data_IF_152102521387
#
_entry.id   IF_152102521387
#
_cell.length_a   1.000
_cell.length_b   1.000
_cell.length_c   1.000
_cell.angle_alpha   90.00
_cell.angle_beta   90.00
_cell.angle_gamma   90.00
#
_symmetry.space_group_name_H-M   'P 1'
#
loop_
_entity.id
_entity.type
_entity.pdbx_description
1 polymer ?
#
# COMPACT_ATOMS: atom_id res chain seq x y z
N UNK A 1 -17.30 8.64 -3.39
CA UNK A 1 -16.63 6.99 -3.33
C UNK A 1 -17.31 5.90 -2.78
N UNK A 2 -17.14 6.26 -1.63
CA UNK A 2 -16.95 5.40 0.07
C UNK A 2 -18.24 4.48 0.04
N UNK A 3 -19.72 5.87 -0.31
CA UNK A 3 -20.72 5.47 -0.07
C UNK A 3 -21.36 4.34 -1.15
N UNK A 4 -20.88 4.97 -2.54
CA UNK A 4 -20.92 4.34 -3.38
C UNK A 4 -20.69 2.29 -3.24
N UNK A 5 -19.41 2.52 -2.98
CA UNK A 5 -18.81 1.08 -2.18
C UNK A 5 -19.68 0.72 -1.51
N UNK A 6 -20.25 0.94 -0.59
CA UNK A 6 -21.27 0.17 0.69
C UNK A 6 -22.45 -0.17 -0.19
N UNK A 7 -22.77 0.75 -0.81
CA UNK A 7 -24.12 0.61 -1.58
C UNK A 7 -24.54 -0.60 -2.50
N UNK A 8 -22.98 -0.88 -3.33
CA UNK A 8 -22.46 -1.94 -4.13
C UNK A 8 -22.44 -3.07 -3.88
N UNK A 9 -21.92 -3.26 -1.88
CA UNK A 9 -21.48 -4.01 -1.18
C UNK A 9 -22.76 -4.79 -0.52
N UNK A 10 -23.97 -3.38 -0.20
CA UNK A 10 -25.39 -4.22 -0.20
C UNK A 10 -25.94 -5.15 -1.33
N UNK A 11 -26.01 -4.33 -2.46
CA UNK A 11 -26.69 -5.08 -3.28
C UNK A 11 -26.32 -6.30 -3.96
N UNK A 12 -24.88 -6.83 -3.48
CA UNK A 12 -24.36 -7.70 -3.48
C UNK A 12 -24.75 -8.82 -2.48
N UNK A 13 -24.62 -8.52 -1.13
CA UNK A 13 -25.44 -8.85 -0.15
C UNK A 13 -26.89 -9.68 -0.37
N UNK A 14 -27.80 -8.80 -1.32
CA UNK A 14 -29.37 -9.07 -1.29
C UNK A 14 -29.42 -9.62 -2.22
N UNK A 15 -27.86 -10.08 -2.82
CA UNK A 15 -28.51 -10.95 -4.30
C UNK A 15 -28.89 -10.40 -5.74
N UNK A 16 -29.16 -8.83 -5.33
CA UNK A 16 -29.56 -8.47 -6.51
C UNK A 16 -28.88 -7.66 -7.53
N UNK A 17 -27.23 -8.19 -7.15
CA UNK A 17 -26.09 -7.89 -7.79
C UNK A 17 -25.07 -9.31 -7.71
N UNK A 18 -25.00 -9.76 -9.26
CA UNK A 18 -24.15 -11.10 -9.10
C UNK A 18 -22.66 -10.62 -9.23
N UNK A 19 -22.02 -10.46 -8.76
CA UNK A 19 -20.55 -10.42 -8.78
C UNK A 19 -19.59 -11.68 -9.60
N UNK A 20 -18.31 -11.74 -9.68
CA UNK A 20 -17.81 -12.43 -10.32
C UNK A 20 -17.59 -13.46 -9.07
N UNK A 21 -17.31 -14.97 -8.89
CA UNK A 21 -16.05 -15.26 -8.19
C UNK A 21 -14.97 -15.82 -8.31
N UNK A 22 -13.44 -15.26 -7.84
CA UNK A 22 -11.84 -15.87 -8.94
C UNK A 22 -12.07 -17.12 -7.77
N UNK A 23 -13.06 -17.86 -7.29
CA UNK A 23 -13.03 -19.33 -6.79
C UNK A 23 -14.06 -19.85 -5.84
N UNK A 24 -14.22 -21.09 -5.81
CA UNK A 24 -15.15 -21.85 -5.15
C UNK A 24 -15.02 -21.45 -3.90
N UNK A 25 -14.19 -20.89 -2.91
CA UNK A 25 -13.91 -20.38 -1.32
C UNK A 25 -13.82 -19.23 -1.18
N UNK A 26 -13.71 -18.78 -2.41
CA UNK A 26 -12.97 -16.91 -2.06
C UNK A 26 -14.15 -15.89 -2.62
N UNK A 27 -14.02 -14.63 -2.10
CA UNK A 27 -15.07 -13.42 -2.14
C UNK A 27 -15.21 -13.22 -3.28
N UNK A 28 -16.80 -12.96 -3.57
CA UNK A 28 -17.35 -12.58 -4.53
C UNK A 28 -17.03 -11.08 -5.42
N UNK A 29 -16.45 -10.65 -6.02
CA UNK A 29 -15.62 -9.58 -6.47
C UNK A 29 -17.01 -8.32 -7.40
N UNK A 30 -17.82 -7.62 -6.82
CA UNK A 30 -18.42 -7.03 -8.04
C UNK A 30 -17.63 -5.16 -8.45
N UNK A 31 -16.72 -4.96 -7.44
CA UNK A 31 -16.05 -3.33 -7.79
C UNK A 31 -14.43 -3.46 -7.39
N UNK A 32 -13.87 -3.23 -7.91
CA UNK A 32 -12.43 -2.80 -7.33
C UNK A 32 -12.61 -1.10 -7.69
N UNK A 33 -12.28 -0.33 -6.22
CA UNK A 33 -12.21 1.36 -6.03
C UNK A 33 -10.29 0.64 -5.42
N UNK A 34 -10.22 1.72 -6.58
CA UNK A 34 -8.75 1.99 -6.74
C UNK A 34 -8.11 3.24 -6.07
N UNK A 35 -8.08 3.40 -4.61
CA UNK A 35 -7.97 5.26 -4.21
C UNK A 35 -7.23 6.02 -4.73
N UNK A 36 -6.16 5.74 -5.88
CA UNK A 36 -5.14 6.34 -6.31
C UNK A 36 -5.23 6.67 -7.92
N UNK A 37 -6.83 5.87 -8.75
CA UNK A 37 -6.72 6.50 -9.34
C UNK A 37 -8.56 6.85 -9.60
N UNK A 38 -8.99 7.85 -9.89
CA UNK A 38 -10.02 7.99 -9.83
C UNK A 38 -10.92 7.25 -10.56
N UNK A 39 -10.23 6.04 -11.23
CA UNK A 39 -11.15 4.96 -11.42
C UNK A 39 -12.07 3.67 -11.26
N UNK A 40 -12.99 3.39 -11.41
CA UNK A 40 -13.58 2.23 -10.61
C UNK A 40 -13.63 1.00 -11.46
N UNK A 41 -13.17 -0.14 -11.68
CA UNK A 41 -13.03 -1.20 -12.29
C UNK A 41 -14.12 -2.30 -11.54
N UNK A 42 -15.72 -2.18 -12.50
CA UNK A 42 -16.93 -3.45 -12.35
C UNK A 42 -16.72 -4.76 -12.86
N UNK A 43 -16.61 -5.61 -11.97
CA UNK A 43 -16.94 -6.85 -12.22
C UNK A 43 -17.80 -7.50 -12.16
N UNK A 44 -18.65 -7.58 -12.84
CA UNK A 44 -20.20 -8.22 -13.03
C UNK A 44 -20.86 -9.15 -14.15
N UNK A 45 -21.54 -10.05 -14.06
CA UNK A 45 -21.70 -10.85 -14.69
C UNK A 45 -22.63 -10.62 -15.73
N UNK A 46 -22.12 -10.66 -16.86
CA UNK A 46 -22.80 -9.79 -18.49
C UNK A 46 -24.36 -10.29 -18.18
N UNK A 47 -25.55 -10.43 -17.52
CA UNK A 47 -26.51 -10.45 -17.55
C UNK A 47 -27.20 -8.91 -17.78
N UNK A 48 -28.42 -8.55 -18.19
CA UNK A 48 -29.56 -7.69 -18.51
C UNK A 48 -29.91 -6.87 -17.27
N UNK A 49 -30.33 -7.96 -16.19
CA UNK A 49 -30.68 -7.53 -14.85
C UNK A 49 -29.81 -6.74 -14.12
N UNK A 50 -28.63 -7.49 -13.96
CA UNK A 50 -27.58 -6.77 -13.21
C UNK A 50 -26.82 -5.40 -14.26
N UNK A 51 -27.16 -5.55 -15.36
CA UNK A 51 -26.87 -4.12 -15.88
C UNK A 51 -27.51 -3.03 -15.90
N UNK A 52 -29.20 -3.47 -15.62
CA UNK A 52 -30.05 -2.56 -15.05
C UNK A 52 -29.70 -2.09 -13.87
N UNK A 53 -29.64 -2.92 -12.74
CA UNK A 53 -29.31 -2.71 -11.50
C UNK A 53 -28.60 -1.81 -11.19
N UNK A 54 -26.67 -2.10 -12.32
CA UNK A 54 -25.94 -1.02 -11.70
C UNK A 54 -26.37 0.14 -12.25
N UNK A 55 -26.69 0.28 -13.77
CA UNK A 55 -27.46 1.73 -14.33
C UNK A 55 -28.23 2.29 -13.17
N UNK A 56 -29.03 1.94 -12.84
CA UNK A 56 -30.02 2.92 -11.58
C UNK A 56 -29.21 2.72 -10.46
N UNK A 57 -28.51 2.13 -10.23
CA UNK A 57 -27.56 2.62 -9.13
C UNK A 57 -26.30 3.89 -8.94
N UNK A 58 -25.36 4.10 -10.34
CA UNK A 58 -25.03 5.06 -11.05
C UNK A 58 -25.95 6.48 -10.79
N UNK A 59 -26.77 6.27 -11.80
CA UNK A 59 -27.93 7.37 -11.82
C UNK A 59 -28.05 7.85 -10.23
N UNK A 60 -28.77 6.82 -9.74
CA UNK A 60 -29.01 7.50 -7.48
C UNK A 60 -27.87 8.00 -7.43
N UNK A 61 -26.74 7.66 -8.18
CA UNK A 61 -25.47 8.42 -7.49
C UNK A 61 -24.70 9.47 -7.64
N UNK A 62 -25.30 9.73 -9.35
CA UNK A 62 -25.03 10.73 -9.72
C UNK A 62 -26.08 11.83 -9.73
N UNK A 63 -26.73 11.54 -9.18
CA UNK A 63 -28.24 12.51 -8.45
C UNK A 63 -28.14 13.20 -7.28
N UNK A 64 -27.31 12.24 -6.53
CA UNK A 64 -27.05 12.44 -5.20
C UNK A 64 -25.87 13.44 -4.97
N UNK A 65 -24.83 13.26 -6.16
CA UNK A 65 -23.93 13.90 -6.24
C UNK A 65 -23.96 15.13 -6.87
N UNK A 66 -25.08 15.24 -7.48
CA UNK A 66 -25.21 16.53 -7.81
C UNK A 66 -26.08 17.55 -7.24
N UNK A 67 -26.56 17.04 -6.61
CA UNK A 67 -27.62 17.81 -5.09
C UNK A 67 -25.95 18.68 -4.18
N UNK A 68 -25.52 17.52 -4.16
CA UNK A 68 -24.10 17.94 -3.56
C UNK A 68 -23.00 18.97 -4.53
N UNK A 69 -23.64 19.60 -5.29
CA UNK A 69 -22.66 20.76 -6.69
C UNK A 69 -21.83 19.99 -7.06
N UNK A 70 -21.75 18.67 -7.49
CA UNK A 70 -21.01 17.66 -8.79
C UNK A 70 -21.75 18.43 -9.89
N UNK A 71 -20.59 19.76 -11.04
CA UNK A 71 -21.37 19.46 -12.30
C UNK A 71 -21.20 18.21 -13.00
N UNK A 72 -21.89 18.16 -13.75
CA UNK A 72 -21.92 17.23 -14.50
C UNK A 72 -21.80 17.55 -15.88
N UNK A 73 -20.12 16.73 -16.25
CA UNK A 73 -19.61 17.83 -17.58
C UNK A 73 -20.15 16.81 -18.91
N UNK A 74 -20.66 17.12 -19.90
CA UNK A 74 -21.15 16.33 -21.14
C UNK A 74 -19.77 15.77 -21.90
N UNK A 75 -18.89 16.63 -21.55
CA UNK A 75 -17.33 16.21 -22.29
C UNK A 75 -16.59 15.72 -20.84
N UNK A 76 -15.71 14.39 -21.14
CA UNK A 76 -14.84 13.82 -20.01
C UNK A 76 -14.14 14.96 -20.19
N UNK A 77 -13.82 15.84 -20.77
CA UNK A 77 -12.64 17.02 -21.14
C UNK A 77 -11.05 16.51 -20.90
N UNK A 78 -10.16 17.38 -20.31
CA UNK A 78 -8.95 17.22 -20.60
C UNK A 78 -8.11 16.42 -19.05
N UNK A 79 -7.90 15.30 -19.23
CA UNK A 79 -6.79 14.34 -18.30
C UNK A 79 -5.75 14.49 -18.47
N UNK A 80 -4.94 15.55 -17.60
CA UNK A 80 -3.22 15.78 -17.83
C UNK A 80 -3.12 16.52 -19.03
N UNK A 81 -4.45 17.51 -19.13
CA UNK A 81 -3.92 18.16 -20.32
C UNK A 81 -4.25 17.49 -21.39
N UNK A 82 -4.33 16.19 -21.84
CA UNK A 82 -4.90 15.44 -22.84
C UNK A 82 -6.17 15.50 -23.16
N UNK A 83 -7.37 15.26 -24.06
CA UNK A 83 -8.26 15.43 -24.35
C UNK A 83 -8.78 13.61 -24.18
N UNK A 84 -9.73 13.31 -23.10
CA UNK A 84 -10.01 11.76 -23.16
C UNK A 84 -10.99 11.46 -24.18
N UNK A 85 -11.93 12.13 -24.76
CA UNK A 85 -13.07 11.94 -25.67
C UNK A 85 -12.10 11.92 -27.11
N UNK A 86 -11.47 10.78 -27.45
CA UNK A 86 -10.87 10.51 -28.62
C UNK A 86 -11.63 9.44 -28.99
N UNK A 87 -12.46 9.95 -30.24
CA UNK A 87 -12.85 8.94 -31.13
C UNK A 87 -11.78 8.75 -32.24
N UNK A 88 -11.58 7.06 -32.23
CA UNK A 88 -9.83 6.97 -32.86
C UNK A 88 -9.97 7.46 -34.31
N UNK A 89 -10.35 8.01 -34.97
CA UNK A 89 -10.51 8.64 -36.20
C UNK A 89 -10.45 10.07 -36.27
N UNK A 90 -10.35 10.92 -34.70
CA UNK A 90 -10.00 12.64 -35.21
C UNK A 90 -8.79 13.08 -34.52
N UNK A 91 -7.59 12.99 -35.71
CA UNK A 91 -6.64 13.29 -35.86
C UNK A 91 -6.25 14.79 -35.49
N UNK A 92 -7.87 15.80 -35.48
CA UNK A 92 -7.69 17.16 -35.09
C UNK A 92 -7.32 17.41 -33.86
N UNK A 93 -8.48 16.45 -32.83
CA UNK A 93 -7.99 16.36 -31.22
C UNK A 93 -6.84 16.83 -30.72
N UNK A 94 -5.83 16.19 -31.29
CA UNK A 94 -4.67 15.78 -31.17
C UNK A 94 -3.58 17.54 -31.39
N UNK A 95 -3.95 18.23 -32.72
CA UNK A 95 -3.65 19.43 -32.89
C UNK A 95 -3.45 20.29 -32.24
N UNK A 96 -3.95 20.29 -31.13
CA UNK A 96 -3.93 21.53 -29.95
C UNK A 96 -2.77 20.77 -28.53
N UNK A 97 -2.48 19.66 -28.79
CA UNK A 97 -1.09 18.88 -28.08
C UNK A 97 -0.20 19.37 -28.71
N UNK A 98 -0.39 18.74 -30.24
CA UNK A 98 1.15 19.05 -31.16
C UNK A 98 1.64 20.84 -30.93
N UNK A 99 0.99 21.45 -31.27
CA UNK A 99 1.16 23.02 -31.04
C UNK A 99 1.71 23.37 -29.86
N UNK A 100 1.01 22.46 -28.19
CA UNK A 100 1.67 23.05 -27.12
C UNK A 100 2.82 22.80 -27.04
N UNK A 101 3.12 21.41 -27.38
CA UNK A 101 4.60 20.46 -27.28
C UNK A 101 5.81 21.33 -28.66
N UNK A 102 5.08 21.65 -29.71
CA UNK A 102 6.24 22.51 -30.29
C UNK A 102 6.61 23.83 -30.20
N UNK A 103 5.48 24.58 -29.55
CA UNK A 103 5.44 26.30 -28.84
C UNK A 103 6.90 25.69 -27.67
N UNK A 104 6.28 24.55 -26.76
CA UNK A 104 7.84 24.62 -25.97
C UNK A 104 8.84 23.93 -26.51
N UNK A 105 8.99 23.20 -27.35
CA UNK A 105 10.14 22.82 -27.68
C UNK A 105 10.53 23.42 -28.65
N UNK A 106 10.19 24.74 -29.19
CA UNK A 106 11.01 26.20 -29.83
C UNK A 106 11.42 27.03 -28.97
N UNK A 107 10.60 27.04 -27.65
CA UNK A 107 11.03 27.74 -26.68
C UNK A 107 12.74 26.95 -25.97
N UNK A 108 12.59 25.63 -25.53
CA UNK A 108 13.18 24.96 -24.78
C UNK A 108 14.58 25.26 -25.26
N UNK A 109 15.78 26.24 -25.01
CA UNK A 109 17.13 25.69 -25.12
C UNK A 109 17.89 24.58 -24.76
N UNK A 110 18.55 23.99 -26.09
CA UNK A 110 18.46 22.21 -26.26
C UNK A 110 19.07 22.01 -24.86
N UNK A 111 18.62 20.83 -24.17
CA UNK A 111 18.72 20.23 -22.93
C UNK A 111 19.78 19.19 -23.72
N UNK A 112 20.85 19.41 -23.60
CA UNK A 112 22.24 18.24 -23.73
C UNK A 112 21.67 17.08 -23.20
N UNK A 113 21.04 16.02 -23.31
CA UNK A 113 20.70 14.95 -22.65
C UNK A 113 22.15 14.65 -21.96
N UNK A 114 21.91 14.91 -20.60
CA UNK A 114 23.15 14.39 -19.30
C UNK A 114 22.62 12.79 -18.92
N UNK A 115 23.42 12.50 -18.23
CA UNK A 115 23.12 11.40 -17.68
C UNK A 115 22.35 11.61 -16.53
N UNK A 116 21.31 10.59 -16.21
CA UNK A 116 20.13 10.90 -15.68
C UNK A 116 20.42 11.08 -13.91
N UNK A 117 21.65 10.16 -13.76
CA UNK A 117 21.88 10.47 -12.20
C UNK A 117 22.27 11.93 -11.48
N UNK A 118 23.03 12.68 -12.47
CA UNK A 118 22.97 13.98 -12.31
C UNK A 118 21.57 14.49 -12.50
N UNK A 119 20.83 14.75 -13.82
CA UNK A 119 19.74 15.39 -13.39
C UNK A 119 18.89 14.84 -12.11
N UNK A 120 18.66 13.77 -11.62
CA UNK A 120 17.87 13.23 -10.40
C UNK A 120 18.51 13.83 -9.03
N UNK A 121 19.80 14.67 -8.82
CA UNK A 121 20.43 15.32 -7.86
C UNK A 121 19.53 16.39 -7.70
N UNK A 122 19.40 16.93 -6.10
CA UNK A 122 18.58 17.78 -5.57
C UNK A 122 19.32 19.22 -6.62
N UNK A 123 18.52 19.91 -6.65
CA UNK A 123 19.53 21.07 -7.29
C UNK A 123 19.85 22.29 -7.01
N UNK A 124 20.03 22.09 -5.75
CA UNK A 124 21.39 22.41 -4.93
C UNK A 124 22.74 21.57 -5.07
N UNK A 125 22.86 20.19 -5.58
CA UNK A 125 23.62 19.45 -5.78
C UNK A 125 24.45 19.71 -7.49
N UNK A 126 23.49 20.40 -8.06
CA UNK A 126 23.77 21.02 -9.65
C UNK A 126 22.72 20.18 -10.33
N UNK A 127 21.70 19.22 -10.12
CA UNK A 127 20.66 18.92 -10.38
C UNK A 127 19.74 19.42 -10.85
N UNK A 128 18.56 18.88 -11.42
CA UNK A 128 17.12 19.71 -12.13
C UNK A 128 16.53 19.40 -11.11
N UNK A 129 16.20 18.48 -10.03
CA UNK A 129 15.29 18.10 -8.50
C UNK A 129 14.59 17.15 -9.33
N UNK A 130 14.47 16.24 -10.68
CA UNK A 130 13.68 15.16 -11.15
C UNK A 130 13.79 14.40 -9.98
N UNK A 131 12.79 13.81 -9.62
CA UNK A 131 12.44 12.25 -8.99
C UNK A 131 13.27 11.31 -9.58
N UNK A 132 13.69 10.65 -9.02
CA UNK A 132 14.74 9.19 -9.52
C UNK A 132 12.85 8.79 -9.54
N UNK A 133 12.71 8.31 -10.62
CA UNK A 133 11.18 7.50 -11.35
C UNK A 133 11.54 6.26 -10.35
N UNK A 134 12.54 5.40 -10.63
CA UNK A 134 12.50 4.16 -10.30
C UNK A 134 12.12 4.35 -8.82
N UNK A 135 12.97 5.01 -7.71
CA UNK A 135 12.48 5.09 -6.42
C UNK A 135 10.92 5.50 -6.02
N UNK A 136 10.81 6.10 -7.29
CA UNK A 136 9.75 7.18 -7.06
C UNK A 136 8.12 6.17 -7.03
N UNK A 137 8.47 5.25 -7.86
CA UNK A 137 7.36 4.62 -8.19
C UNK A 137 7.32 3.22 -7.55
N UNK A 138 8.68 3.07 -6.95
CA UNK A 138 8.82 1.94 -5.81
C UNK A 138 7.99 2.55 -4.30
N UNK A 139 8.26 3.82 -4.01
CA UNK A 139 7.30 4.27 -2.83
C UNK A 139 6.20 4.53 -3.53
N UNK A 140 5.23 4.50 -4.45
CA UNK A 140 3.96 4.85 -5.00
C UNK A 140 3.38 3.21 -4.29
N UNK A 141 4.13 2.32 -4.80
CA UNK A 141 3.27 0.62 -4.89
C UNK A 141 3.82 0.60 -3.61
N UNK A 142 4.53 0.79 -2.70
CA UNK A 142 5.04 0.27 -1.45
C UNK A 142 4.10 1.40 -0.28
N UNK A 143 3.60 2.53 -0.66
CA UNK A 143 2.50 3.50 -0.46
C UNK A 143 1.00 2.50 -0.75
N UNK A 144 0.89 2.17 -1.30
CA UNK A 144 -0.52 1.03 -1.72
C UNK A 144 -0.36 -0.52 -0.93
N UNK A 145 1.09 -1.68 -1.21
CA UNK A 145 1.13 -1.96 -0.42
C UNK A 145 0.24 -1.80 1.50
N UNK A 146 1.13 -0.35 1.52
CA UNK A 146 1.09 -0.02 3.21
C UNK A 146 -0.35 0.06 3.18
N UNK A 147 -1.43 0.59 2.58
CA UNK A 147 -2.85 0.65 2.66
C UNK A 147 -3.26 -0.55 2.82
N UNK A 148 -3.20 -1.34 1.56
CA UNK A 148 -3.91 -3.06 1.77
C UNK A 148 -3.55 -3.46 2.84
N UNK A 149 -2.38 -3.79 3.56
CA UNK A 149 -2.02 -4.40 5.30
C UNK A 149 -2.59 -3.09 6.32
N UNK A 150 -2.47 -2.10 6.33
CA UNK A 150 -3.22 -1.17 7.54
C UNK A 150 -5.01 -1.46 7.20
N UNK A 151 -5.26 -1.35 5.99
CA UNK A 151 -6.98 -1.75 5.69
C UNK A 151 -7.17 -2.93 5.15
N UNK A 152 -7.69 -3.76 6.27
CA UNK A 152 -8.22 -5.55 5.58
C UNK A 152 -9.17 -5.00 5.05
N UNK A 153 -10.25 -4.19 4.70
CA UNK A 153 -11.47 -4.10 4.59
C UNK A 153 -12.09 -3.97 3.27
N UNK A 154 -10.62 -3.32 2.59
CA UNK A 154 -10.60 -3.18 1.23
C UNK A 154 -11.16 -4.58 0.12
N UNK A 155 -12.07 -4.78 -0.59
CA UNK A 155 -12.15 -5.89 -1.79
C UNK A 155 -10.54 -6.37 -2.18
N UNK A 156 -9.86 -5.09 -2.22
CA UNK A 156 -8.50 -5.30 -2.87
C UNK A 156 -7.93 -6.30 -2.00
N UNK A 157 -7.69 -5.75 -0.53
CA UNK A 157 -6.81 -6.05 0.22
C UNK A 157 -7.58 -7.98 0.76
N UNK A 158 -8.92 -7.98 0.59
CA UNK A 158 -9.55 -9.14 1.16
C UNK A 158 -9.32 -10.40 -0.09
N UNK A 159 -8.97 -10.13 -1.39
CA UNK A 159 -8.49 -11.30 -2.45
C UNK A 159 -7.07 -11.02 -2.21
N UNK A 160 -6.28 -10.73 -1.88
CA UNK A 160 -4.94 -9.99 -1.85
C UNK A 160 -4.62 -11.23 -0.95
N UNK A 161 -5.39 -11.31 0.66
CA UNK A 161 -4.96 -12.09 1.61
C UNK A 161 -5.41 -13.28 1.32
N UNK A 162 -7.02 -13.47 0.63
CA UNK A 162 -7.49 -15.04 0.27
C UNK A 162 -6.45 -15.63 -0.50
N UNK A 163 -5.66 -15.04 -1.66
CA UNK A 163 -4.54 -15.76 -2.99
C UNK A 163 -3.38 -15.60 -2.32
N UNK A 164 -2.92 -14.65 -1.49
CA UNK A 164 -1.48 -14.62 -0.96
C UNK A 164 -1.24 -15.28 0.68
N UNK A 165 -2.10 -15.76 1.41
CA UNK A 165 -2.43 -16.15 3.09
C UNK A 165 -2.37 -14.95 3.65
N UNK A 166 -2.75 -15.01 5.07
CA UNK A 166 -2.38 -13.58 5.99
C UNK A 166 -1.60 -12.76 6.03
N UNK A 167 -0.25 -13.78 5.97
CA UNK A 167 1.22 -13.48 6.16
C UNK A 167 2.13 -12.89 5.05
N UNK A 168 0.69 -12.22 3.81
CA UNK A 168 1.70 -11.80 2.92
C UNK A 168 2.38 -10.82 2.48
N UNK A 169 2.02 -9.99 3.80
CA UNK A 169 3.01 -8.99 3.91
C UNK A 169 4.45 -8.93 4.86
N UNK A 170 4.63 -10.02 5.62
CA UNK A 170 5.79 -10.26 6.45
C UNK A 170 6.55 -11.64 5.00
N UNK A 171 5.77 -11.71 4.49
CA UNK A 171 6.56 -12.72 3.19
C UNK A 171 7.52 -11.88 2.68
N UNK A 172 6.25 -11.11 1.64
CA UNK A 172 7.34 -9.41 1.02
C UNK A 172 8.45 -8.99 1.45
N UNK A 173 8.68 -8.99 3.32
CA UNK A 173 9.60 -8.07 3.99
C UNK A 173 10.62 -9.42 3.89
N UNK A 174 10.57 -10.86 3.97
CA UNK A 174 11.40 -11.70 4.00
C UNK A 174 12.10 -11.89 2.72
N UNK A 175 11.28 -11.55 2.19
CA UNK A 175 11.78 -11.86 0.67
C UNK A 175 11.55 -12.87 0.31
N UNK A 176 10.35 -13.80 0.52
CA UNK A 176 9.65 -14.97 -0.16
C UNK A 176 8.79 -15.04 -1.25
N UNK A 177 9.45 -14.97 -1.95
CA UNK A 177 8.53 -14.47 -3.47
C UNK A 177 8.31 -16.12 -4.34
N UNK A 178 7.22 -16.76 -5.01
CA UNK A 178 6.69 -17.58 -5.00
C UNK A 178 6.67 -17.60 -6.94
N UNK A 179 6.93 -18.33 -7.25
CA UNK A 179 7.25 -18.15 -9.18
C UNK A 179 5.42 -17.74 -9.43
N UNK A 180 4.44 -18.35 -8.61
CA UNK A 180 2.82 -18.80 -9.23
C UNK A 180 2.54 -17.21 -9.04
N UNK A 181 3.26 -16.16 -8.43
CA UNK A 181 2.42 -14.53 -7.80
C UNK A 181 2.54 -13.66 -9.29
N UNK A 182 1.05 -13.12 -9.54
CA UNK A 182 0.69 -12.58 -10.49
C UNK A 182 1.74 -11.15 -10.71
N UNK A 183 2.92 -10.18 -11.76
CA UNK A 183 3.39 -9.68 -12.10
C UNK A 183 3.14 -8.05 -10.91
N UNK A 184 1.89 -7.98 -10.71
CA UNK A 184 1.10 -6.79 -9.88
C UNK A 184 1.57 -6.97 -8.44
N UNK A 185 1.64 -8.40 -8.23
CA UNK A 185 1.65 -9.02 -6.41
C UNK A 185 2.94 -9.12 -6.34
N UNK A 186 4.02 -9.68 -7.33
CA UNK A 186 5.76 -9.75 -7.19
C UNK A 186 6.24 -7.85 -7.37
N UNK A 187 5.26 -6.81 -8.03
CA UNK A 187 5.86 -5.53 -7.64
C UNK A 187 5.39 -5.02 -6.50
N UNK A 188 4.29 -5.09 -5.87
CA UNK A 188 4.05 -5.17 -4.21
C UNK A 188 5.10 -5.97 -3.62
N UNK A 189 5.27 -7.05 -3.65
CA UNK A 189 6.38 -7.91 -2.71
C UNK A 189 7.47 -7.17 -2.69
N UNK A 190 8.14 -6.55 -4.12
CA UNK A 190 9.57 -5.92 -4.51
C UNK A 190 9.74 -4.53 -3.49
N UNK A 191 8.63 -4.13 -3.56
CA UNK A 191 8.88 -2.76 -3.25
C UNK A 191 8.46 -2.90 -1.49
N UNK A 192 7.82 -3.53 -0.78
CA UNK A 192 7.94 -4.19 0.66
C UNK A 192 9.77 -4.43 0.68
N UNK A 193 9.96 -5.11 0.24
CA UNK A 193 11.52 -5.76 0.24
C UNK A 193 12.44 -4.65 0.16
N UNK A 194 12.30 -3.69 -0.93
CA UNK A 194 13.46 -2.31 -0.78
C UNK A 194 12.55 -1.82 0.52
N UNK A 195 11.85 -1.27 0.93
CA UNK A 195 11.44 -0.46 1.72
C UNK A 195 11.86 -0.65 2.92
N UNK A 196 11.89 -2.32 3.24
CA UNK A 196 11.86 -3.48 4.57
C UNK A 196 12.92 -2.34 5.69
N UNK A 197 14.14 -1.83 5.10
CA UNK A 197 14.69 -0.81 6.00
C UNK A 197 13.86 0.22 6.54
N UNK A 198 13.16 0.85 6.31
CA UNK A 198 12.67 2.13 6.50
C UNK A 198 11.44 1.55 7.77
N UNK A 199 11.41 0.06 7.54
CA UNK A 199 9.58 -0.29 8.60
C UNK A 199 10.41 -0.85 9.76
N UNK A 200 10.07 -0.35 10.78
CA UNK A 200 9.92 -0.13 12.44
C UNK A 200 9.17 -0.63 13.14
N UNK A 201 8.72 -1.65 13.94
CA UNK A 201 7.26 -1.77 14.64
C UNK A 201 7.80 -0.89 15.72
N UNK A 202 6.68 -0.52 16.00
CA UNK A 202 5.99 0.82 17.24
C UNK A 202 5.97 -0.23 18.39
N UNK A 203 6.42 -0.17 19.40
CA UNK A 203 6.03 -1.13 20.70
C UNK A 203 5.24 -0.12 21.81
N UNK A 204 4.56 -0.88 21.73
CA UNK A 204 3.49 -0.30 22.67
C UNK A 204 3.18 -1.62 23.72
N UNK A 205 1.94 -2.30 24.24
CA UNK A 205 2.39 -3.44 25.18
C UNK A 205 3.18 -4.57 24.25
N UNK A 206 3.74 -4.59 23.09
CA UNK A 206 4.79 -5.56 22.77
C UNK A 206 4.37 -7.47 22.69
N UNK A 207 2.47 -7.60 22.94
CA UNK A 207 2.22 -8.82 22.95
C UNK A 207 2.26 -9.61 21.75
N UNK A 208 2.26 -8.57 20.41
CA UNK A 208 2.19 -9.02 19.23
C UNK A 208 3.54 -9.23 18.57
N UNK A 209 4.68 -8.83 19.54
CA UNK A 209 5.91 -8.60 18.70
C UNK A 209 6.76 -9.83 19.08
N UNK A 210 7.04 -10.09 18.11
CA UNK A 210 8.19 -11.41 18.48
C UNK A 210 9.52 -10.96 18.18
N UNK A 211 10.43 -11.44 19.87
CA UNK A 211 11.67 -10.33 19.84
C UNK A 211 12.82 -11.28 18.76
N UNK A 212 12.77 -12.27 18.70
CA UNK A 212 13.59 -12.69 17.34
C UNK A 212 13.27 -12.90 15.99
N UNK A 213 12.06 -12.28 15.75
CA UNK A 213 11.20 -12.18 14.19
C UNK A 213 10.60 -10.89 14.04
N UNK A 214 10.62 -10.23 14.53
CA UNK A 214 10.34 -8.94 14.35
C UNK A 214 11.52 -7.94 14.24
N UNK A 215 11.73 -6.53 13.40
CA UNK A 215 12.36 -5.33 13.55
C UNK A 215 12.01 -4.95 14.12
N UNK A 216 12.23 -4.67 15.38
CA UNK A 216 11.35 -3.24 16.47
C UNK A 216 12.64 -1.97 17.31
N UNK A 217 14.00 -3.12 16.93
CA UNK A 217 15.20 -2.32 17.26
C UNK A 217 16.25 -1.78 16.40
N UNK A 218 16.34 -2.48 15.43
CA UNK A 218 17.75 -2.48 14.09
C UNK A 218 16.80 -2.47 12.81
N UNK A 219 17.85 -2.80 11.63
CA UNK A 219 17.15 -2.76 10.45
C UNK A 219 17.36 -4.15 10.07
N UNK A 220 18.02 -5.40 11.00
CA UNK A 220 17.96 -6.58 11.26
C UNK A 220 17.28 -7.47 13.02
N UNK A 221 16.34 -8.52 11.98
CA UNK A 221 16.67 -9.65 13.08
C UNK A 221 17.88 -9.36 14.26
N UNK A 222 17.27 -9.08 15.67
CA UNK A 222 18.13 -9.48 16.95
C UNK A 222 17.87 -11.30 17.30
N UNK A 223 19.10 -11.48 17.42
CA UNK A 223 19.22 -12.88 17.82
C UNK A 223 19.78 -12.59 19.56
N UNK A 224 18.85 -13.27 20.27
CA UNK A 224 19.51 -14.05 22.15
C UNK A 224 20.84 -13.91 21.88
N UNK A 225 22.01 -13.75 22.72
CA UNK A 225 23.07 -14.79 23.24
C UNK A 225 22.51 -16.35 23.14
N UNK A 226 23.75 -16.74 22.55
CA UNK A 226 23.70 -18.65 22.48
C UNK A 226 24.36 -18.65 23.51
N UNK A 227 24.06 -18.55 24.74
CA UNK A 227 24.40 -19.19 26.35
C UNK A 227 23.63 -20.38 26.27
N UNK A 228 24.66 -21.32 26.21
CA UNK A 228 24.28 -22.51 27.26
C UNK A 228 23.44 -22.15 28.37
N UNK A 229 22.59 -21.74 28.77
CA UNK A 229 21.70 -21.40 29.81
C UNK A 229 21.38 -22.85 30.31
N UNK A 230 20.95 -23.18 31.64
CA UNK A 230 20.81 -24.26 32.18
C UNK A 230 19.25 -24.43 32.04
N UNK A 231 18.49 -24.80 31.66
CA UNK A 231 17.14 -26.05 31.41
C UNK A 231 16.46 -25.59 31.56
N UNK A 232 16.00 -24.41 33.02
CA UNK A 232 15.33 -23.67 34.03
C UNK A 232 14.26 -22.38 33.35
N UNK A 233 15.40 -21.60 32.73
CA UNK A 233 14.57 -20.09 32.65
C UNK A 233 14.44 -20.45 30.92
N UNK A 234 12.98 -19.62 30.27
CA UNK A 234 12.42 -19.93 29.37
C UNK A 234 13.46 -18.49 28.74
N UNK A 235 13.43 -18.58 27.39
CA UNK A 235 13.42 -17.75 26.32
C UNK A 235 12.41 -17.07 25.89
N UNK A 236 12.45 -15.51 26.24
CA UNK A 236 11.78 -14.28 25.79
C UNK A 236 10.95 -14.33 24.69
N UNK A 237 9.87 -14.90 24.39
CA UNK A 237 9.29 -15.03 23.17
C UNK A 237 8.97 -13.84 22.27
N UNK A 238 7.76 -13.26 23.45
CA UNK A 238 7.24 -11.70 23.25
C UNK A 238 8.26 -10.49 23.73
N UNK A 239 7.44 -9.49 23.65
CA UNK A 239 8.22 -8.21 24.07
C UNK A 239 7.66 -7.88 25.44
N UNK A 240 6.46 -8.51 25.48
CA UNK A 240 5.85 -7.91 26.77
C UNK A 240 6.50 -9.01 28.14
N UNK A 241 6.96 -9.92 27.99
CA UNK A 241 7.65 -10.97 28.41
C UNK A 241 9.01 -10.03 29.45
N UNK A 242 9.41 -8.43 27.71
CA UNK A 242 10.85 -8.04 28.72
C UNK A 242 10.37 -6.64 28.71
N UNK A 243 8.92 -6.22 29.18
CA UNK A 243 8.20 -5.28 29.36
C UNK A 243 7.70 -5.46 31.03
N UNK A 244 7.58 -4.38 32.18
CA UNK A 244 6.83 -4.46 33.08
C UNK A 244 5.35 -3.57 32.81
N UNK A 245 4.68 -3.86 33.93
CA UNK A 245 3.28 -3.72 33.64
C UNK A 245 3.02 -2.23 33.54
N UNK A 246 4.04 -1.32 34.26
CA UNK A 246 4.12 0.33 34.11
C UNK A 246 4.66 0.45 32.70
N UNK A 247 5.19 -0.19 31.57
CA UNK A 247 5.50 0.19 30.32
C UNK A 247 7.22 0.90 30.84
N UNK A 248 8.18 -0.14 31.57
CA UNK A 248 9.63 0.23 31.48
C UNK A 248 9.97 -1.36 31.06
N UNK A 249 11.27 -1.20 31.00
CA UNK A 249 12.13 -2.09 30.38
C UNK A 249 12.77 -2.78 31.18
N UNK A 250 12.53 -3.98 31.60
CA UNK A 250 13.12 -5.23 32.89
C UNK A 250 15.01 -5.18 31.92
N UNK A 251 15.58 -4.08 32.59
CA UNK A 251 16.52 -3.76 32.57
C UNK A 251 18.28 -4.82 32.88
N UNK A 252 17.65 -5.69 33.91
CA UNK A 252 18.27 -7.05 33.48
C UNK A 252 17.77 -8.12 33.08
N UNK A 253 16.88 -8.55 32.50
CA UNK A 253 16.33 -9.53 31.69
C UNK A 253 17.24 -8.97 30.38
N UNK A 254 16.74 -7.94 29.89
CA UNK A 254 17.72 -7.19 28.63
C UNK A 254 19.01 -7.12 28.47
N UNK A 255 19.77 -7.08 29.18
CA UNK A 255 21.41 -6.93 29.27
C UNK A 255 21.53 -8.33 29.48
N UNK A 256 20.89 -9.67 30.03
CA UNK A 256 21.33 -10.87 29.98
C UNK A 256 20.63 -11.41 28.82
N UNK A 257 19.73 -10.80 28.00
CA UNK A 257 19.75 -11.84 26.25
C UNK A 257 20.19 -11.36 25.67
N UNK A 258 20.97 -10.49 26.03
CA UNK A 258 21.22 -9.61 24.39
C UNK A 258 22.77 -9.09 24.25
N UNK A 259 23.50 -8.76 23.40
CA UNK A 259 24.70 -8.18 23.36
C UNK A 259 24.90 -6.01 23.98
N UNK A 260 25.90 -5.78 24.80
CA UNK A 260 25.80 -4.05 25.46
C UNK A 260 24.98 -3.56 24.56
N UNK A 261 25.86 -3.77 22.99
CA UNK A 261 25.36 -2.61 22.27
C UNK A 261 23.69 -2.59 22.01
N UNK A 262 23.13 -4.05 21.79
CA UNK A 262 21.97 -4.24 21.16
C UNK A 262 21.05 -3.80 22.53
N UNK A 263 21.66 -4.18 23.08
CA UNK A 263 20.19 -4.05 24.76
C UNK A 263 20.32 -2.25 24.91
N UNK A 264 21.62 -1.41 24.47
CA UNK A 264 21.40 -0.32 24.62
C UNK A 264 20.60 0.72 23.59
N UNK A 265 20.93 0.00 22.46
CA UNK A 265 19.53 0.30 21.82
C UNK A 265 18.18 -0.05 22.17
N UNK A 266 17.97 -1.20 22.91
CA UNK A 266 16.86 -2.02 23.29
C UNK A 266 16.09 -0.85 24.22
N UNK A 267 17.22 -0.16 25.01
CA UNK A 267 16.72 0.54 26.63
C UNK A 267 16.48 1.88 26.01
N UNK A 268 17.04 2.51 24.68
CA UNK A 268 16.84 3.92 24.58
C UNK A 268 14.95 3.68 23.89
N UNK A 269 14.64 2.79 23.47
CA UNK A 269 13.30 2.59 22.82
C UNK A 269 11.76 3.05 23.93
N UNK A 270 11.13 3.60 23.84
CA UNK A 270 10.22 3.93 25.07
C UNK A 270 9.05 3.47 24.52
N UNK A 271 8.48 2.36 25.17
CA UNK A 271 7.91 1.64 24.95
C UNK A 271 6.64 2.51 25.33
N UNK A 272 5.04 2.24 24.65
CA UNK A 272 4.07 2.94 24.66
C UNK A 272 3.30 2.29 25.95
N UNK A 273 1.81 2.89 26.16
CA UNK A 273 0.92 2.57 27.24
C UNK A 273 0.13 1.17 26.70
N UNK A 274 -0.35 0.67 27.98
CA UNK A 274 -1.48 -0.71 27.91
C UNK A 274 -2.54 -0.30 26.53
N UNK A 275 -3.06 0.90 26.53
CA UNK A 275 -3.84 1.08 25.92
C UNK A 275 -3.67 1.15 24.60
N UNK A 276 -2.86 1.72 23.80
CA UNK A 276 -2.25 1.25 22.24
C UNK A 276 -1.93 0.24 21.94
N UNK A 277 -2.26 0.05 20.78
CA UNK A 277 -2.19 -1.57 20.21
C UNK A 277 -0.64 -1.27 19.54
N UNK A 278 -0.13 -2.33 19.07
CA UNK A 278 1.56 -2.80 18.73
C UNK A 278 1.36 -2.20 17.21
N UNK A 279 2.38 -1.18 16.68
CA UNK A 279 1.99 -0.61 15.35
C UNK A 279 3.44 -0.65 14.47
N UNK A 280 3.35 0.71 13.41
CA UNK A 280 4.43 0.68 12.71
C UNK A 280 4.77 2.18 12.86
N UNK A 281 6.40 2.47 12.74
CA UNK A 281 6.55 3.84 11.94
C UNK A 281 7.66 3.60 10.91
#
# INVERSE_FOLDING_TARGET
MEVFSRRLDHLQVSGSLKGIKVSRSRPTISHLISFFADDVLFFLKADIENFGVMKSTIDQFCNLSGEMGVKDNEKMGTYLGCPIDVDGRSTGVFQEIVGKIASKLSSWKPIYWRKTSLLENHKHDGGIGLWNLKSLNQALVFKQAWRMHSNQQLNVSKIFRAKYKDDWFDKGRRGEMNTSMSWGARSIFKSIYHLREGLKRTIAYGKSIKVEHDWWVTDKVIKCKNNQLPSTEQKPIFISDLIDEHGKWKAGLVCKWFSPVIAKHILAIHPGNQLQSDGWD
#
